data_IF_381788024717
#
_entry.id   IF_381788024717
#
_cell.length_a   1.000
_cell.length_b   1.000
_cell.length_c   1.000
_cell.angle_alpha   90.00
_cell.angle_beta   90.00
_cell.angle_gamma   90.00
#
_symmetry.space_group_name_H-M   'P 1'
#
loop_
_entity.id
_entity.type
_entity.pdbx_description
1 polymer ?
#
# COMPACT_ATOMS: atom_id res chain seq x y z
N UNK A 1 -13.84 15.90 0.21
CA UNK A 1 -14.15 14.92 -0.74
C UNK A 1 -12.76 14.51 -0.85
N UNK A 2 -12.42 13.12 -0.22
CA UNK A 2 -11.32 12.21 -0.14
C UNK A 2 -11.26 11.39 -1.35
N UNK A 3 -10.09 11.48 -2.29
CA UNK A 3 -9.65 10.52 -3.48
C UNK A 3 -9.03 10.00 -2.57
N UNK A 4 -9.45 8.45 -2.37
CA UNK A 4 -8.20 7.26 -2.14
C UNK A 4 -6.77 7.78 -2.81
N UNK A 5 -5.88 8.20 -2.07
CA UNK A 5 -4.49 8.71 -2.93
C UNK A 5 -3.99 7.31 -2.62
N UNK A 6 -3.71 6.59 -3.78
CA UNK A 6 -2.44 5.38 -3.93
C UNK A 6 -1.18 6.11 -4.93
N UNK A 7 -0.21 5.72 -4.33
CA UNK A 7 1.19 5.92 -4.57
C UNK A 7 1.58 4.74 -5.36
N UNK A 8 2.62 4.97 -6.57
CA UNK A 8 3.09 3.73 -6.53
C UNK A 8 5.00 3.78 -6.17
N UNK A 9 5.27 4.79 -5.72
CA UNK A 9 6.89 5.11 -5.22
C UNK A 9 6.46 6.05 -3.83
N UNK A 10 7.29 5.93 -3.06
CA UNK A 10 7.48 6.61 -1.53
C UNK A 10 8.01 7.51 -2.30
N UNK A 11 8.05 9.15 -1.21
CA UNK A 11 8.75 9.96 -1.34
C UNK A 11 9.78 9.61 -1.09
N UNK A 12 10.20 9.25 0.04
CA UNK A 12 11.64 8.91 0.34
C UNK A 12 12.52 8.65 -0.77
N UNK A 13 11.97 7.44 -1.11
CA UNK A 13 12.73 6.77 -2.57
C UNK A 13 13.07 7.68 -3.40
N UNK A 14 11.68 8.79 -4.07
CA UNK A 14 12.38 9.77 -4.84
C UNK A 14 13.45 10.89 -4.41
N UNK A 15 13.23 11.23 -3.60
CA UNK A 15 14.00 12.20 -2.49
C UNK A 15 15.27 11.63 -2.77
N UNK A 16 15.64 10.05 -2.18
CA UNK A 16 16.97 9.42 -2.38
C UNK A 16 17.85 9.03 -3.70
N UNK A 17 17.13 9.06 -4.88
CA UNK A 17 17.22 9.05 -6.18
C UNK A 17 17.23 10.77 -6.65
N UNK A 18 16.76 11.53 -6.49
CA UNK A 18 16.88 12.81 -7.12
C UNK A 18 17.74 13.51 -6.11
N UNK A 19 18.26 13.12 -5.22
CA UNK A 19 19.77 13.73 -4.43
C UNK A 19 18.68 14.86 -3.82
N UNK A 20 17.34 14.74 -3.77
CA UNK A 20 16.59 15.76 -2.70
C UNK A 20 16.55 15.98 -1.18
N UNK A 21 17.25 17.06 -0.35
CA UNK A 21 17.38 16.93 1.19
C UNK A 21 16.31 18.04 1.39
N UNK A 22 15.90 17.92 3.00
CA UNK A 22 14.81 18.61 3.61
C UNK A 22 13.22 18.32 3.35
N UNK A 23 12.62 19.08 3.77
CA UNK A 23 11.60 19.14 4.22
C UNK A 23 10.17 20.32 2.78
N UNK A 24 11.08 21.17 2.61
CA UNK A 24 10.92 22.23 2.25
C UNK A 24 9.70 21.62 0.51
N UNK A 25 10.53 20.56 -0.09
CA UNK A 25 9.78 19.88 -0.97
C UNK A 25 9.02 18.95 -1.28
N UNK A 26 8.44 18.91 -0.22
CA UNK A 26 8.19 17.55 0.67
C UNK A 26 6.56 17.27 -0.59
N UNK A 27 5.46 18.70 -0.22
CA UNK A 27 4.16 18.84 -0.87
C UNK A 27 4.15 18.95 -2.18
N UNK A 28 5.23 19.53 -2.70
CA UNK A 28 5.61 19.79 -4.07
C UNK A 28 5.90 17.95 -4.95
N UNK A 29 6.74 17.22 -4.23
CA UNK A 29 7.25 15.85 -4.14
C UNK A 29 6.01 15.40 -4.58
N UNK A 30 5.13 15.16 -3.72
CA UNK A 30 3.59 14.67 -2.99
C UNK A 30 2.89 14.49 -4.32
N UNK A 31 2.47 15.91 -4.72
CA UNK A 31 1.81 16.29 -6.15
C UNK A 31 2.07 15.77 -7.23
N UNK A 32 3.72 15.79 -7.42
CA UNK A 32 4.23 14.89 -8.64
C UNK A 32 3.78 13.53 -8.39
N UNK A 33 4.08 13.05 -6.98
CA UNK A 33 4.16 11.81 -7.40
C UNK A 33 2.66 11.29 -7.58
N UNK A 34 1.78 11.63 -6.90
CA UNK A 34 0.45 11.41 -6.95
C UNK A 34 -0.24 11.81 -8.66
N UNK A 35 -0.20 13.03 -9.50
CA UNK A 35 -0.24 13.22 -10.34
C UNK A 35 0.53 12.04 -10.87
N UNK A 36 1.48 11.65 -10.97
CA UNK A 36 2.25 10.05 -11.94
C UNK A 36 1.55 9.07 -11.79
N UNK A 37 1.25 8.60 -10.57
CA UNK A 37 0.50 7.49 -10.44
C UNK A 37 -0.99 7.50 -10.66
N UNK A 38 -1.51 9.19 -10.62
CA UNK A 38 -3.03 8.94 -11.62
C UNK A 38 -2.90 8.82 -13.17
N UNK A 39 -1.59 9.39 -13.47
CA UNK A 39 -1.07 8.99 -15.10
C UNK A 39 -1.54 8.02 -15.48
N UNK A 40 -0.93 7.36 -14.67
CA UNK A 40 -0.24 5.29 -15.02
C UNK A 40 -1.79 4.98 -14.90
N UNK A 41 -2.35 5.36 -13.95
CA UNK A 41 -4.05 4.25 -13.38
C UNK A 41 -4.61 5.04 -14.93
N UNK A 42 -5.20 5.94 -15.42
CA UNK A 42 -5.58 6.28 -16.20
C UNK A 42 -5.45 5.85 -17.41
N UNK A 43 -4.04 5.77 -17.62
CA UNK A 43 -3.55 5.23 -19.19
C UNK A 43 -3.97 3.53 -18.89
N UNK A 44 -4.00 3.22 -18.03
CA UNK A 44 -4.19 1.98 -17.67
C UNK A 44 -6.08 1.33 -17.77
N UNK A 45 -6.54 2.49 -16.95
CA UNK A 45 -8.22 2.43 -17.21
C UNK A 45 -8.57 2.25 -18.90
N UNK A 46 -7.82 3.04 -19.66
CA UNK A 46 -8.07 3.02 -21.11
C UNK A 46 -7.97 1.27 -21.96
N UNK A 47 -7.04 0.55 -21.02
CA UNK A 47 -6.96 -0.63 -21.44
C UNK A 47 -7.37 -1.87 -20.54
N UNK A 48 -8.35 -1.57 -19.69
CA UNK A 48 -9.12 -2.52 -18.65
C UNK A 48 -8.53 -2.81 -17.66
N UNK A 49 -7.33 -2.21 -16.67
CA UNK A 49 -7.14 -2.66 -15.97
C UNK A 49 -6.36 -1.53 -15.20
N UNK A 50 -7.89 -0.66 -14.43
CA UNK A 50 -7.54 0.66 -13.97
C UNK A 50 -6.75 0.61 -12.51
N UNK A 51 -6.22 -0.01 -11.64
CA UNK A 51 -5.40 -0.75 -10.45
C UNK A 51 -4.20 -1.14 -10.20
N UNK A 52 -3.18 -0.72 -9.44
CA UNK A 52 -1.72 -1.92 -9.32
C UNK A 52 -2.77 -2.88 -7.73
N UNK A 53 -2.81 -1.75 -7.17
CA UNK A 53 -3.02 -1.65 -5.74
C UNK A 53 -4.66 -2.71 -5.56
N UNK A 54 -4.76 -3.48 -4.53
CA UNK A 54 -6.21 -3.90 -4.44
C UNK A 54 -6.76 -3.47 -3.97
N UNK A 55 -8.40 -3.43 -4.41
CA UNK A 55 -9.14 -2.47 -3.73
C UNK A 55 -10.47 -3.62 -3.68
N UNK A 56 -11.32 -3.25 -2.32
CA UNK A 56 -12.59 -4.03 -2.19
C UNK A 56 -13.84 -3.11 -2.60
N UNK A 57 -14.48 -4.29 -4.67
CA UNK A 57 -15.24 -3.16 -4.76
C UNK A 57 -16.18 -4.21 -5.63
N UNK A 58 -17.54 -3.95 -6.11
CA UNK A 58 -18.50 -4.37 -6.30
C UNK A 58 -18.75 -4.17 -7.63
N UNK A 59 -18.87 -4.65 -8.73
CA UNK A 59 -18.68 -4.35 -10.36
C UNK A 59 -20.02 -5.35 -10.79
N UNK A 60 -20.20 -3.95 -11.37
CA UNK A 60 -21.67 -4.55 -12.19
C UNK A 60 -21.01 -4.85 -13.66
N UNK A 61 -21.84 -5.70 -14.50
CA UNK A 61 -22.10 -6.34 -15.87
C UNK A 61 -23.35 -6.55 -16.71
N UNK A 62 -23.50 -5.61 -17.65
CA UNK A 62 -24.41 -6.04 -18.80
C UNK A 62 -24.67 -6.83 -18.89
N UNK A 63 -25.62 -8.27 -19.37
CA UNK A 63 -25.65 -9.45 -19.38
C UNK A 63 -26.93 -8.91 -20.48
N UNK A 64 -27.06 -9.99 -21.99
CA UNK A 64 -25.79 -10.68 -22.52
C UNK A 64 -24.35 -9.72 -22.67
N UNK A 65 -23.31 -10.18 -22.57
CA UNK A 65 -22.04 -9.26 -22.95
C UNK A 65 -22.18 -9.46 -24.38
N UNK A 66 -21.47 -10.60 -25.22
CA UNK A 66 -21.35 -11.06 -26.09
C UNK A 66 -22.53 -12.29 -26.96
N UNK A 67 -22.88 -11.73 -28.16
CA UNK A 67 -23.76 -12.34 -28.70
C UNK A 67 -23.09 -13.76 -29.06
N UNK A 68 -23.93 -14.92 -28.83
CA UNK A 68 -23.78 -16.47 -28.78
C UNK A 68 -22.71 -16.92 -27.78
N UNK A 69 -22.20 -15.87 -26.87
CA UNK A 69 -21.32 -16.45 -25.40
C UNK A 69 -21.94 -16.54 -24.34
N UNK A 70 -23.43 -17.63 -23.89
CA UNK A 70 -23.98 -17.62 -22.95
C UNK A 70 -23.76 -18.01 -21.60
N UNK A 71 -22.47 -17.87 -21.85
CA UNK A 71 -21.80 -18.83 -20.24
C UNK A 71 -20.59 -18.60 -20.02
N UNK A 72 -19.98 -17.20 -20.32
CA UNK A 72 -18.42 -16.15 -20.27
C UNK A 72 -19.10 -14.97 -19.63
N UNK A 73 -18.34 -14.76 -18.91
CA UNK A 73 -18.75 -12.93 -18.14
C UNK A 73 -17.05 -12.52 -18.34
N UNK A 74 -16.67 -11.37 -19.66
CA UNK A 74 -15.46 -10.73 -19.36
C UNK A 74 -15.58 -9.81 -18.66
N UNK A 75 -14.61 -9.60 -17.67
CA UNK A 75 -14.17 -8.61 -16.38
C UNK A 75 -13.09 -7.46 -17.69
N UNK A 76 -14.04 -6.30 -17.11
CA UNK A 76 -12.88 -5.07 -17.79
C UNK A 76 -11.93 -4.69 -16.61
N UNK A 77 -11.64 -5.15 -15.40
CA UNK A 77 -10.73 -5.04 -14.50
C UNK A 77 -9.96 -6.36 -14.21
N UNK A 78 -8.94 -6.24 -13.43
CA UNK A 78 -8.74 -7.58 -12.93
C UNK A 78 -8.42 -7.64 -11.84
N UNK A 79 -8.90 -9.21 -11.29
CA UNK A 79 -10.09 -9.72 -10.44
C UNK A 79 -9.42 -10.49 -9.52
N UNK A 80 -8.84 -10.50 -8.67
CA UNK A 80 -7.99 -11.07 -7.40
C UNK A 80 -8.61 -12.38 -6.93
N UNK A 81 -9.86 -12.42 -6.54
CA UNK A 81 -11.02 -12.91 -5.92
C UNK A 81 -12.34 -12.33 -5.84
N UNK A 82 -13.11 -13.45 -5.94
CA UNK A 82 -14.52 -13.18 -5.71
C UNK A 82 -15.01 -13.73 -3.96
N UNK A 83 -15.74 -12.39 -3.79
CA UNK A 83 -16.60 -12.91 -2.06
C UNK A 83 -18.09 -13.49 -2.70
N UNK A 84 -18.51 -12.60 -3.81
CA UNK A 84 -19.97 -12.54 -4.09
C UNK A 84 -20.02 -13.19 -5.66
N UNK A 85 -20.85 -13.51 -6.16
CA UNK A 85 -21.56 -13.41 -7.45
C UNK A 85 -22.48 -13.74 -7.63
N UNK A 86 -23.57 -12.41 -7.98
CA UNK A 86 -24.52 -12.73 -8.43
C UNK A 86 -25.39 -12.33 -9.87
N UNK A 87 -26.78 -12.87 -10.01
CA UNK A 87 -27.11 -12.37 -11.32
C UNK A 87 -28.49 -12.02 -10.89
N UNK A 88 -28.95 -11.58 -12.23
CA UNK A 88 -30.73 -10.71 -12.08
C UNK A 88 -30.24 -9.44 -10.80
N UNK A 89 -29.02 -9.02 -10.69
CA UNK A 89 -28.38 -8.21 -9.38
C UNK A 89 -28.93 -6.60 -9.52
N UNK A 90 -30.17 -6.64 -10.71
CA UNK A 90 -31.09 -5.49 -10.09
C UNK A 90 -32.40 -5.90 -10.22
N UNK A 91 -32.76 -7.01 -9.89
CA UNK A 91 -33.96 -7.70 -9.61
C UNK A 91 -34.71 -7.49 -8.10
N UNK A 92 -35.44 -7.27 -7.87
CA UNK A 92 -36.08 -7.42 -6.06
C UNK A 92 -35.37 -8.55 -5.28
N UNK A 93 -34.85 -9.75 -6.03
CA UNK A 93 -34.50 -10.89 -5.43
C UNK A 93 -33.50 -11.28 -6.26
N UNK A 94 -32.23 -11.11 -5.95
CA UNK A 94 -30.85 -11.46 -6.85
C UNK A 94 -30.66 -12.60 -6.35
N UNK A 95 -30.16 -13.66 -7.38
CA UNK A 95 -29.87 -14.76 -7.48
C UNK A 95 -28.00 -15.18 -6.91
N UNK A 96 -27.55 -15.57 -5.91
CA UNK A 96 -26.84 -16.07 -5.71
C UNK A 96 -25.79 -17.15 -6.54
N UNK A 97 -24.71 -16.99 -7.66
CA UNK A 97 -24.24 -18.14 -8.34
C UNK A 97 -23.09 -18.42 -7.07
N UNK A 98 -22.62 -20.01 -6.38
CA UNK A 98 -21.95 -20.29 -5.77
C UNK A 98 -20.65 -20.78 -5.95
N UNK A 99 -19.76 -21.14 -5.38
CA UNK A 99 -18.28 -20.95 -5.82
C UNK A 99 -18.03 -22.27 -7.05
N UNK A 100 -18.94 -23.24 -6.35
CA UNK A 100 -18.84 -25.01 -7.17
C UNK A 100 -19.33 -24.48 -8.32
N UNK A 101 -20.29 -23.74 -9.18
CA UNK A 101 -20.53 -23.47 -10.02
C UNK A 101 -20.07 -22.72 -11.22
N UNK A 102 -18.96 -22.29 -11.00
CA UNK A 102 -18.06 -20.97 -11.40
C UNK A 102 -16.54 -21.19 -11.74
N UNK A 103 -16.14 -21.36 -12.90
CA UNK A 103 -14.32 -21.20 -12.96
C UNK A 103 -14.42 -19.80 -13.13
N UNK A 104 -13.06 -19.75 -12.26
CA UNK A 104 -12.24 -18.16 -12.63
C UNK A 104 -10.60 -18.32 -13.70
N UNK A 105 -10.97 -17.79 -14.68
CA UNK A 105 -10.24 -17.66 -15.46
C UNK A 105 -9.06 -16.57 -15.54
N UNK A 106 -7.78 -16.77 -16.22
CA UNK A 106 -6.88 -17.97 -16.26
C UNK A 106 -7.00 -19.04 -15.20
N UNK A 107 -6.93 -20.45 -15.73
CA UNK A 107 -6.79 -21.11 -14.15
C UNK A 107 -5.46 -20.89 -13.94
N UNK A 108 -5.15 -21.10 -12.43
CA UNK A 108 -3.76 -20.76 -11.58
C UNK A 108 -2.44 -19.72 -11.84
N UNK A 109 -3.89 -18.52 -12.24
CA UNK A 109 -2.85 -17.32 -12.53
C UNK A 109 -3.89 -16.05 -12.55
N UNK A 110 -3.27 -15.35 -11.53
CA UNK A 110 -3.94 -14.67 -11.22
C UNK A 110 -3.52 -13.00 -12.28
N UNK A 111 -3.96 -11.94 -12.20
CA UNK A 111 -5.61 -11.51 -12.11
C UNK A 111 -6.23 -12.48 -13.23
N UNK A 112 -7.67 -13.14 -12.28
CA UNK A 112 -8.44 -13.62 -13.63
C UNK A 112 -9.10 -12.06 -14.19
N UNK A 113 -9.13 -12.64 -15.66
CA UNK A 113 -10.16 -12.02 -16.86
C UNK A 113 -11.47 -12.06 -17.64
N UNK A 114 -12.13 -13.49 -16.64
CA UNK A 114 -13.11 -13.87 -17.03
C UNK A 114 -14.05 -14.87 -16.14
N UNK A 115 -14.76 -15.08 -16.06
CA UNK A 115 -15.64 -15.93 -15.22
C UNK A 115 -16.73 -16.94 -15.94
N UNK A 116 -16.44 -18.30 -15.78
CA UNK A 116 -17.14 -19.35 -16.72
C UNK A 116 -18.16 -19.78 -15.81
N UNK A 117 -19.47 -20.00 -16.42
CA UNK A 117 -20.03 -21.29 -15.53
C UNK A 117 -19.80 -22.51 -15.91
N UNK A 118 -19.83 -23.44 -14.74
CA UNK A 118 -19.87 -24.83 -14.91
C UNK A 118 -20.98 -25.36 -15.54
N UNK A 119 -20.53 -25.93 -16.75
CA UNK A 119 -21.84 -26.39 -17.59
C UNK A 119 -22.30 -27.69 -16.82
N UNK A 120 -21.18 -28.55 -16.07
CA UNK A 120 -22.11 -29.66 -15.49
C UNK A 120 -22.94 -29.20 -14.56
N UNK A 121 -23.48 -27.92 -13.95
CA UNK A 121 -23.91 -27.55 -12.84
C UNK A 121 -25.52 -26.74 -13.66
N UNK A 122 -26.14 -26.69 -12.51
CA UNK A 122 -27.56 -26.19 -13.27
C UNK A 122 -27.86 -24.09 -13.17
N UNK A 123 -26.79 -23.65 -13.21
CA UNK A 123 -26.22 -22.07 -12.79
C UNK A 123 -26.10 -21.64 -14.09
N UNK A 124 -26.82 -20.53 -14.36
CA UNK A 124 -26.38 -19.84 -15.76
C UNK A 124 -26.26 -18.26 -15.48
N UNK A 125 -25.64 -17.56 -16.09
CA UNK A 125 -26.17 -15.88 -16.03
C UNK A 125 -27.19 -16.07 -17.24
N UNK A 126 -28.08 -14.97 -16.16
CA UNK A 126 -29.32 -14.43 -17.12
C UNK A 126 -29.30 -12.81 -16.40
N UNK A 127 -30.06 -11.93 -17.41
CA UNK A 127 -30.69 -10.46 -17.23
C UNK A 127 -31.43 -10.51 -16.36
N UNK A 128 -32.48 -10.87 -15.93
CA UNK A 128 -33.11 -10.24 -14.49
C UNK A 128 -34.18 -9.50 -15.71
N UNK A 129 -35.08 -8.31 -14.91
CA UNK A 129 -35.56 -7.59 -15.71
C UNK A 129 -35.15 -6.63 -16.52
N UNK A 130 -34.00 -6.53 -16.34
CA UNK A 130 -32.94 -5.60 -17.24
C UNK A 130 -31.31 -6.65 -17.66
N UNK A 131 -31.17 -6.03 -18.91
CA UNK A 131 -29.89 -6.78 -19.71
C UNK A 131 -28.91 -5.72 -18.79
N UNK A 132 -29.39 -4.42 -18.32
CA UNK A 132 -28.04 -3.59 -17.78
C UNK A 132 -27.85 -4.24 -16.74
N UNK A 133 -26.65 -3.97 -16.10
CA UNK A 133 -25.61 -4.35 -14.85
C UNK A 133 -26.51 -5.74 -13.87
N UNK A 134 -26.72 -6.53 -15.13
CA UNK A 134 -27.73 -7.74 -14.81
C UNK A 134 -26.49 -8.92 -13.61
N UNK A 135 -25.30 -8.39 -13.81
CA UNK A 135 -24.67 -9.46 -13.13
C UNK A 135 -24.07 -8.49 -11.91
N UNK A 136 -23.44 -9.08 -10.45
CA UNK A 136 -22.64 -8.33 -9.87
C UNK A 136 -21.63 -9.58 -9.04
N UNK A 137 -20.25 -8.74 -9.53
CA UNK A 137 -19.18 -9.74 -8.93
C UNK A 137 -18.97 -8.33 -7.70
N UNK A 138 -18.54 -9.02 -6.86
CA UNK A 138 -17.94 -8.60 -5.59
C UNK A 138 -16.96 -9.36 -5.19
N UNK A 139 -15.85 -8.66 -4.91
CA UNK A 139 -14.61 -9.05 -4.80
C UNK A 139 -13.14 -8.10 -4.16
N UNK A 140 -11.95 -8.79 -4.47
CA UNK A 140 -10.96 -7.90 -4.35
C UNK A 140 -10.53 -7.96 -6.21
N UNK A 141 -10.27 -6.55 -6.88
CA UNK A 141 -9.64 -6.13 -7.70
C UNK A 141 -8.56 -5.74 -7.72
N UNK A 142 -7.56 -5.62 -8.57
CA UNK A 142 -6.40 -5.34 -8.55
C UNK A 142 -5.31 -5.89 -8.93
N UNK A 143 -4.60 -5.70 -9.58
CA UNK A 143 -3.51 -6.18 -10.52
C UNK A 143 -2.74 -7.65 -9.71
N UNK A 144 -1.76 -7.22 -8.50
CA UNK A 144 -1.72 -8.55 -7.19
C UNK A 144 -2.10 -8.27 -5.70
N UNK A 145 -2.05 -9.18 -4.91
CA UNK A 145 -1.68 -8.98 -3.71
C UNK A 145 -0.49 -9.36 -2.73
N UNK A 146 0.65 -9.26 -3.36
CA UNK A 146 1.90 -9.31 -2.90
C UNK A 146 2.16 -8.49 -2.41
N UNK A 147 2.41 -8.52 -1.09
CA UNK A 147 2.78 -7.87 0.03
C UNK A 147 4.29 -7.99 0.23
N UNK A 148 5.14 -7.23 1.05
CA UNK A 148 6.49 -7.52 1.71
C UNK A 148 6.45 -6.82 3.21
N UNK A 149 7.07 -7.14 4.05
CA UNK A 149 7.05 -7.10 5.34
C UNK A 149 7.51 -5.69 5.87
N UNK A 150 6.59 -4.89 6.49
CA UNK A 150 6.68 -3.40 6.87
C UNK A 150 7.18 -2.92 8.27
N UNK A 151 7.50 -4.14 9.15
CA UNK A 151 7.78 -4.22 10.47
C UNK A 151 6.34 -4.24 11.15
N UNK A 152 6.93 -4.36 12.54
CA UNK A 152 5.48 -4.50 13.50
C UNK A 152 4.77 -3.21 13.49
N UNK A 153 3.70 -2.75 14.02
CA UNK A 153 3.37 -1.39 14.37
C UNK A 153 2.66 -2.07 15.92
N UNK A 154 2.81 -0.73 16.69
CA UNK A 154 2.72 -1.12 18.28
C UNK A 154 0.68 -0.81 18.46
N UNK A 155 0.21 -1.23 19.69
CA UNK A 155 -1.13 -1.26 19.76
C UNK A 155 -1.79 -0.47 19.36
N UNK A 156 -1.26 1.00 18.93
CA UNK A 156 -2.08 2.41 19.12
C UNK A 156 -3.64 1.99 18.26
N UNK A 157 -3.44 1.54 17.31
CA UNK A 157 -5.02 0.95 16.84
C UNK A 157 -6.04 0.21 17.57
N UNK A 158 -5.14 -0.69 17.89
CA UNK A 158 -6.36 -1.43 19.15
C UNK A 158 -7.05 -0.25 20.55
N UNK A 159 -5.87 0.35 20.83
CA UNK A 159 -6.57 1.65 22.13
C UNK A 159 -7.55 2.41 21.66
N UNK A 160 -7.35 2.50 19.78
CA UNK A 160 -8.02 4.12 19.89
C UNK A 160 -9.02 3.71 18.53
N UNK A 161 -10.08 3.71 18.33
CA UNK A 161 -10.68 3.29 17.00
C UNK A 161 -10.75 5.51 16.53
N UNK A 162 -9.76 6.48 17.30
CA UNK A 162 -9.94 7.60 16.43
C UNK A 162 -8.21 8.09 16.19
N UNK A 163 -7.84 6.98 16.44
CA UNK A 163 -6.27 6.84 16.25
C UNK A 163 -5.81 6.94 14.52
N UNK A 164 -4.80 8.32 14.05
CA UNK A 164 -5.03 8.49 12.57
C UNK A 164 -3.17 8.62 12.86
N UNK A 165 -2.50 7.84 13.60
CA UNK A 165 -1.12 7.65 13.38
C UNK A 165 -0.64 6.45 14.72
N UNK A 166 0.84 6.02 14.07
CA UNK A 166 0.98 4.98 14.83
C UNK A 166 2.64 4.92 15.22
N UNK A 167 3.24 4.13 15.51
CA UNK A 167 4.60 4.16 15.71
C UNK A 167 5.02 2.68 15.30
N UNK A 168 5.82 2.49 14.04
CA UNK A 168 6.51 1.43 13.46
C UNK A 168 7.72 0.69 14.55
N UNK A 169 7.80 -0.29 14.37
CA UNK A 169 9.19 -0.72 14.91
C UNK A 169 10.43 -0.56 13.89
N UNK A 170 10.24 -0.77 12.58
CA UNK A 170 11.22 -0.23 11.88
C UNK A 170 11.11 1.05 11.02
N UNK A 171 11.47 2.25 11.02
CA UNK A 171 10.93 3.18 10.31
C UNK A 171 11.82 3.27 8.98
N UNK A 172 12.77 1.75 8.93
CA UNK A 172 13.52 2.05 7.69
C UNK A 172 12.75 1.39 6.04
N UNK A 173 11.70 0.57 6.99
CA UNK A 173 10.67 -0.66 5.65
C UNK A 173 9.21 0.53 5.68
N UNK A 174 9.34 1.39 6.20
CA UNK A 174 7.42 2.52 6.13
C UNK A 174 7.93 3.95 5.61
N UNK A 175 7.52 3.92 4.03
CA UNK A 175 7.93 5.98 4.22
C UNK A 175 6.33 6.11 3.67
N UNK A 176 6.70 7.90 3.67
CA UNK A 176 5.28 8.20 2.92
C UNK A 176 4.96 7.53 1.54
N UNK A 177 3.44 7.24 1.40
CA UNK A 177 3.76 6.98 0.13
C UNK A 177 3.09 5.31 0.14
N UNK A 178 3.63 4.85 1.11
CA UNK A 178 3.33 3.62 1.21
C UNK A 178 1.27 2.67 1.90
N UNK A 179 1.25 1.88 0.94
CA UNK A 179 -0.41 1.48 1.65
C UNK A 179 0.41 0.14 2.41
N UNK A 180 -0.11 0.04 3.50
CA UNK A 180 -0.06 -0.72 4.39
C UNK A 180 -1.21 -1.84 4.82
N UNK A 181 -0.89 -2.57 4.66
CA UNK A 181 -1.99 -3.90 5.19
C UNK A 181 -2.12 -4.41 6.33
N UNK A 182 -3.11 -4.01 7.10
CA UNK A 182 -2.90 -4.36 8.68
C UNK A 182 -4.18 -5.31 8.39
N UNK A 183 -4.06 -6.73 9.07
CA UNK A 183 -5.09 -7.74 8.50
C UNK A 183 -6.01 -7.83 7.71
N UNK A 184 -7.01 -6.94 7.53
CA UNK A 184 -7.75 -6.83 6.44
C UNK A 184 -8.02 -5.69 5.94
N UNK A 185 -7.65 -4.75 6.45
CA UNK A 185 -7.55 -3.01 6.43
C UNK A 185 -6.60 -2.42 5.39
N UNK A 186 -6.85 -1.54 4.50
CA UNK A 186 -5.45 -0.83 3.87
C UNK A 186 -5.58 0.51 4.26
N UNK A 187 -4.54 1.13 4.70
CA UNK A 187 -3.63 1.99 5.27
C UNK A 187 -3.03 2.74 4.79
N UNK A 188 -3.20 3.57 3.98
CA UNK A 188 -1.85 4.90 3.50
C UNK A 188 -1.53 5.47 4.22
N UNK A 189 -0.03 5.76 4.23
CA UNK A 189 0.89 6.50 4.76
C UNK A 189 1.03 7.89 3.60
N UNK A 190 0.48 8.66 4.94
CA UNK A 190 0.35 10.14 4.12
C UNK A 190 1.30 11.47 4.58
N UNK A 191 2.20 10.75 6.17
CA UNK A 191 3.04 11.64 6.62
C UNK A 191 3.62 10.25 7.77
N UNK A 192 5.34 11.29 8.02
CA UNK A 192 6.07 10.51 9.06
C UNK A 192 6.68 11.48 10.10
N UNK A 193 6.76 11.31 10.87
CA UNK A 193 7.65 12.02 12.43
C UNK A 193 8.37 10.89 12.71
N UNK A 194 9.68 11.57 13.38
CA UNK A 194 10.19 10.87 14.62
C UNK A 194 9.48 10.66 16.06
N UNK A 195 9.24 9.53 16.42
CA UNK A 195 9.25 9.41 18.21
C UNK A 195 10.44 9.67 19.06
N UNK A 196 10.43 10.00 20.15
CA UNK A 196 11.41 10.05 20.79
C UNK A 196 11.56 8.39 21.37
N UNK A 197 12.68 8.05 21.59
CA UNK A 197 12.44 6.54 21.75
C UNK A 197 13.58 6.39 23.03
N UNK A 198 13.21 7.71 23.96
CA UNK A 198 13.66 7.79 25.58
C UNK A 198 15.29 7.42 25.29
N UNK A 199 15.45 6.71 24.63
CA UNK A 199 17.45 6.92 24.48
C UNK A 199 18.08 7.55 24.47
N UNK A 200 19.36 8.02 25.04
CA UNK A 200 20.26 8.90 25.24
C UNK A 200 21.31 8.50 24.77
N UNK A 201 22.56 9.08 24.52
CA UNK A 201 23.75 8.93 23.94
C UNK A 201 24.30 8.63 25.32
N UNK A 202 25.23 7.53 25.36
CA UNK A 202 26.31 7.10 26.21
C UNK A 202 27.41 8.09 25.98
N UNK A 203 27.76 8.47 24.41
CA UNK A 203 29.71 9.51 24.31
C UNK A 203 28.87 10.72 23.81
N UNK A 204 29.95 11.68 23.84
CA UNK A 204 29.33 12.93 23.29
C UNK A 204 30.27 12.33 21.85
N UNK A 205 29.36 13.49 21.18
CA UNK A 205 29.81 13.45 19.35
C UNK A 205 30.45 14.96 19.34
N UNK A 206 31.34 15.14 18.91
CA UNK A 206 31.61 16.56 18.44
C UNK A 206 31.46 16.87 16.84
N UNK A 207 31.23 18.50 16.52
CA UNK A 207 30.56 18.54 15.31
C UNK A 207 32.01 18.42 13.82
N UNK A 208 32.31 16.80 13.43
CA UNK A 208 32.91 16.50 12.73
C UNK A 208 32.13 15.38 11.80
N UNK A 209 32.19 15.68 10.79
CA UNK A 209 31.75 14.41 9.64
C UNK A 209 32.21 13.23 9.88
N UNK A 210 33.41 12.77 10.10
CA UNK A 210 34.38 11.80 10.30
C UNK A 210 33.67 11.25 11.79
N UNK A 211 33.11 11.90 12.69
CA UNK A 211 32.86 11.11 14.16
C UNK A 211 31.44 10.75 13.98
N UNK A 212 31.79 9.41 13.16
CA UNK A 212 30.52 8.57 12.97
C UNK A 212 29.62 7.37 13.78
N UNK A 213 30.89 7.33 14.88
CA UNK A 213 30.21 6.28 15.91
C UNK A 213 29.52 6.87 17.00
N UNK A 214 28.37 6.02 16.84
CA UNK A 214 26.94 6.97 17.76
C UNK A 214 26.97 5.63 19.13
N UNK A 215 27.50 6.02 20.27
CA UNK A 215 27.62 5.11 21.34
C UNK A 215 25.73 5.44 21.66
N UNK A 216 25.04 4.12 22.22
CA UNK A 216 23.14 4.65 22.50
C UNK A 216 23.14 3.46 23.95
N UNK A 217 22.39 3.49 24.57
CA UNK A 217 21.97 2.90 25.54
C UNK A 217 21.57 1.37 25.33
N UNK A 218 21.09 1.28 24.13
CA UNK A 218 20.56 0.18 23.80
C UNK A 218 20.74 -0.14 22.01
N UNK A 219 21.24 -0.49 21.42
CA UNK A 219 21.43 -0.87 19.92
C UNK A 219 20.27 -1.74 19.37
N UNK A 220 19.64 -2.51 20.33
CA UNK A 220 18.82 -3.01 19.47
C UNK A 220 17.58 -2.57 19.28
N UNK A 221 17.15 -1.36 19.88
CA UNK A 221 16.07 -0.46 19.75
C UNK A 221 15.90 0.20 18.59
N UNK A 222 16.76 0.30 17.68
CA UNK A 222 17.09 0.90 16.44
C UNK A 222 17.35 0.37 15.11
N UNK A 223 17.11 0.32 14.16
CA UNK A 223 17.08 -0.66 12.74
C UNK A 223 18.30 0.06 11.49
N UNK A 224 19.25 -0.59 11.34
CA UNK A 224 20.04 -0.31 10.00
C UNK A 224 19.09 0.84 9.05
N UNK A 225 19.30 1.81 8.31
CA UNK A 225 18.95 2.28 7.23
C UNK A 225 17.57 3.01 7.86
N UNK A 226 17.46 3.12 9.37
CA UNK A 226 16.75 4.49 9.60
C UNK A 226 17.76 5.52 10.10
N UNK A 227 16.68 7.21 9.92
CA UNK A 227 17.39 8.01 10.33
C UNK A 227 16.67 8.75 11.46
N UNK A 228 17.62 9.04 12.44
CA UNK A 228 17.60 9.01 14.22
C UNK A 228 17.82 10.77 14.00
N UNK A 229 17.15 11.11 14.90
CA UNK A 229 17.24 12.58 15.30
C UNK A 229 17.29 12.94 16.71
N UNK A 230 18.93 13.56 16.83
CA UNK A 230 19.27 14.15 18.12
C UNK A 230 19.51 15.42 17.84
N UNK A 231 18.58 16.10 18.71
CA UNK A 231 18.36 17.33 18.81
C UNK A 231 17.92 17.78 17.32
N UNK A 232 18.52 18.37 16.95
CA UNK A 232 18.31 19.24 15.37
C UNK A 232 18.59 18.33 14.40
N UNK A 233 20.43 17.75 14.51
CA UNK A 233 20.38 17.03 13.16
C UNK A 233 20.25 15.68 13.42
N UNK A 234 20.00 15.34 11.70
CA UNK A 234 19.71 13.83 11.55
C UNK A 234 20.71 12.84 10.97
N UNK A 235 20.78 11.88 11.32
CA UNK A 235 21.64 10.88 11.13
C UNK A 235 21.26 9.81 10.39
N UNK A 236 21.85 9.21 9.59
CA UNK A 236 21.01 7.79 8.68
C UNK A 236 22.34 6.39 9.53
N UNK A 237 21.67 5.53 9.73
CA UNK A 237 22.27 4.53 10.31
C UNK A 237 22.45 3.33 9.13
N UNK A 238 24.24 3.55 8.92
CA UNK A 238 24.46 2.46 7.94
C UNK A 238 24.75 1.13 8.54
N UNK A 239 25.66 0.92 9.90
CA UNK A 239 25.77 -0.26 10.21
C UNK A 239 25.44 -0.15 11.96
N UNK A 240 25.05 -1.12 13.08
CA UNK A 240 25.06 -1.39 14.09
C UNK A 240 25.66 -2.75 14.56
N UNK A 241 26.74 -2.23 15.53
CA UNK A 241 27.74 -3.12 16.33
C UNK A 241 27.28 -3.05 17.74
N UNK A 242 26.60 -4.04 18.57
CA UNK A 242 26.33 -3.94 19.71
C UNK A 242 25.53 -2.21 19.53
N UNK A 243 25.93 -1.92 21.02
CA UNK A 243 25.57 -0.57 21.20
C UNK A 243 25.78 0.70 20.02
N UNK A 244 27.11 0.56 19.51
CA UNK A 244 27.65 1.35 18.28
C UNK A 244 27.27 1.65 17.41
N UNK A 245 26.24 2.30 16.72
CA UNK A 245 25.91 2.85 15.38
C UNK A 245 27.52 3.55 14.65
N UNK A 246 27.29 3.17 13.74
CA UNK A 246 27.90 3.87 12.46
C UNK A 246 26.92 4.82 11.47
N UNK A 247 27.03 5.87 11.48
CA UNK A 247 25.69 6.59 11.18
C UNK A 247 26.38 7.60 9.69
N UNK A 248 26.04 7.99 9.02
CA UNK A 248 26.23 9.13 7.86
C UNK A 248 25.36 10.51 8.44
N UNK A 249 25.98 11.15 8.77
CA UNK A 249 25.83 12.65 9.52
C UNK A 249 25.12 13.75 8.79
N UNK A 250 24.44 14.37 9.29
CA UNK A 250 23.93 15.48 8.91
C UNK A 250 23.18 15.50 7.74
N UNK A 251 22.88 14.35 7.72
CA UNK A 251 21.71 13.84 6.42
C UNK A 251 20.15 14.45 5.96
N UNK A 252 19.29 14.66 5.06
CA UNK A 252 18.34 15.26 5.00
C UNK A 252 18.38 16.78 5.24
N UNK A 253 19.59 17.20 5.16
CA UNK A 253 20.00 18.52 4.92
C UNK A 253 19.81 19.50 6.34
N UNK A 254 19.88 18.50 7.27
CA UNK A 254 20.02 19.14 8.81
C UNK A 254 21.57 19.16 9.32
N UNK A 255 21.86 20.11 10.28
CA UNK A 255 23.08 20.93 10.42
C UNK A 255 23.61 19.53 11.08
N UNK A 256 25.42 20.55 10.93
CA UNK A 256 26.12 18.87 11.58
C UNK A 256 26.28 19.68 12.89
N UNK A 257 26.32 18.98 14.26
CA UNK A 257 26.22 19.48 15.83
C UNK A 257 27.57 18.78 16.20
N UNK A 258 27.98 19.54 17.56
CA UNK A 258 28.00 18.64 18.76
C UNK A 258 26.66 18.38 19.17
N UNK A 259 26.79 16.97 20.18
CA UNK A 259 26.13 16.49 21.12
C UNK A 259 26.63 15.91 22.46
N UNK A 260 26.00 16.48 23.77
CA UNK A 260 26.79 15.61 24.70
C UNK A 260 25.14 14.77 25.40
N UNK A 261 25.70 14.05 26.27
CA UNK A 261 25.11 13.09 26.77
C UNK A 261 24.03 13.26 27.89
#
# INVERSE_FOLDING_TARGET
MSTATRWYTTRESVKAAVGISGAEKNALLDSYIEAASEGVERLLESRGNPRFIPGTETRLYPWPQVAGRSTIVYLKADLLSVTTLQVAAQDSSPTTIVAADYFLEPVNKLPYRRIEIDLSSSSSFVSGDTQQRSISVAGSWGYSNATKAAGAIGAQFAASTTATSVVCSDASLVDVGNTLLIESEQVFVSERSTVDTAMNLNDTLVALNNDVTVTVGDGAAVNQGEVILIESERMLIESISGNDLTVKRAVDGSTLAAHST
#
